data_IF_490207518416
#
_entry.id   IF_490207518416
#
_cell.length_a   1.000
_cell.length_b   1.000
_cell.length_c   1.000
_cell.angle_alpha   90.00
_cell.angle_beta   90.00
_cell.angle_gamma   90.00
#
_symmetry.space_group_name_H-M   'P 1'
#
loop_
_entity.id
_entity.type
_entity.pdbx_description
1 polymer ?
#
# COMPACT_ATOMS: atom_id res chain seq x y z
N UNK A 1 -51.16 -21.71 -10.78
CA UNK A 1 -50.54 -21.55 -11.22
C UNK A 1 -48.88 -21.76 -10.11
N UNK A 2 -47.92 -22.77 -10.77
CA UNK A 2 -47.03 -23.23 -10.15
C UNK A 2 -45.71 -22.18 -9.55
N UNK A 3 -45.58 -22.71 -8.07
CA UNK A 3 -44.46 -21.97 -7.58
C UNK A 3 -43.12 -22.50 -7.64
N UNK A 4 -41.81 -23.06 -8.75
CA UNK A 4 -40.94 -23.79 -8.24
C UNK A 4 -39.60 -22.32 -8.35
N UNK A 5 -38.94 -22.92 -7.27
CA UNK A 5 -37.69 -22.54 -7.22
C UNK A 5 -37.55 -22.48 -5.91
N UNK A 6 -36.84 -23.58 -4.91
CA UNK A 6 -35.59 -24.15 -4.89
C UNK A 6 -34.76 -23.12 -5.10
N UNK A 7 -33.97 -22.20 -4.19
CA UNK A 7 -32.43 -22.27 -4.43
C UNK A 7 -31.51 -22.30 -3.02
N UNK A 8 -31.68 -23.41 -2.99
CA UNK A 8 -30.03 -23.91 -2.90
C UNK A 8 -29.27 -23.20 -2.19
N UNK A 9 -28.55 -23.97 -1.03
CA UNK A 9 -27.60 -23.60 0.04
C UNK A 9 -26.16 -23.12 -1.21
N UNK A 10 -25.30 -22.59 -0.09
CA UNK A 10 -23.83 -22.48 -0.41
C UNK A 10 -23.03 -21.15 -0.82
N UNK A 11 -22.25 -20.42 0.47
CA UNK A 11 -21.21 -19.70 -0.37
C UNK A 11 -20.63 -18.85 0.60
N UNK A 12 -20.18 -19.37 1.57
CA UNK A 12 -18.94 -18.89 2.33
C UNK A 12 -17.60 -18.57 2.20
N UNK A 13 -17.55 -17.57 1.95
CA UNK A 13 -15.96 -17.25 1.91
C UNK A 13 -15.65 -15.47 2.57
N UNK A 14 -16.91 -15.57 3.85
CA UNK A 14 -16.18 -14.50 4.79
C UNK A 14 -14.78 -14.45 5.13
N UNK A 15 -13.53 -14.03 4.70
CA UNK A 15 -12.77 -14.12 5.60
C UNK A 15 -12.57 -13.16 6.32
N UNK A 16 -13.26 -13.65 7.92
CA UNK A 16 -12.88 -13.25 9.00
C UNK A 16 -11.83 -13.63 9.37
N UNK A 17 -10.14 -12.91 8.94
CA UNK A 17 -9.05 -12.87 9.95
C UNK A 17 -9.54 -11.75 11.24
N UNK A 18 -10.05 -12.20 12.33
CA UNK A 18 -9.16 -12.96 13.55
C UNK A 18 -8.08 -11.85 13.83
N UNK A 19 -8.41 -10.74 14.46
CA UNK A 19 -8.23 -9.45 15.26
C UNK A 19 -6.94 -10.20 15.70
N UNK A 20 -5.55 -10.22 15.14
CA UNK A 20 -4.26 -10.41 16.05
C UNK A 20 -3.83 -8.95 16.80
N UNK A 21 -3.96 -8.61 17.32
CA UNK A 21 -3.35 -7.42 18.26
C UNK A 21 -1.79 -8.05 18.65
N UNK A 22 -1.25 -7.83 17.69
CA UNK A 22 0.07 -8.22 17.43
C UNK A 22 1.06 -7.17 16.34
N UNK A 23 2.21 -7.39 16.49
CA UNK A 23 2.60 -6.44 15.16
C UNK A 23 3.29 -8.34 14.27
N UNK A 24 2.25 -7.77 13.10
CA UNK A 24 2.08 -8.97 11.85
C UNK A 24 3.24 -9.32 11.12
N UNK A 25 4.06 -10.30 11.47
CA UNK A 25 5.31 -11.09 10.77
C UNK A 25 4.43 -12.05 9.67
N UNK A 26 3.88 -11.65 9.09
CA UNK A 26 3.35 -12.44 7.70
C UNK A 26 3.31 -12.16 6.54
N UNK A 27 3.89 -12.54 5.76
CA UNK A 27 3.01 -11.90 3.99
C UNK A 27 2.14 -12.31 3.98
N UNK A 28 0.89 -11.41 3.35
CA UNK A 28 -0.02 -11.68 2.65
C UNK A 28 -0.30 -10.91 2.19
N UNK A 29 -1.05 -11.11 1.07
CA UNK A 29 -0.92 -10.76 -0.07
C UNK A 29 -1.87 -9.13 -0.09
N UNK A 30 -3.13 -9.15 0.56
CA UNK A 30 -3.64 -7.86 1.32
C UNK A 30 -3.83 -7.90 2.64
N UNK A 31 -3.40 -6.68 3.28
CA UNK A 31 -3.36 -6.54 4.75
C UNK A 31 -4.23 -5.57 5.06
N UNK A 32 -5.16 -5.65 5.88
CA UNK A 32 -5.97 -4.36 6.21
C UNK A 32 -5.65 -4.22 7.54
N UNK A 33 -5.15 -3.11 7.84
CA UNK A 33 -4.37 -2.46 9.35
C UNK A 33 -5.41 -0.91 9.34
N UNK A 34 -7.13 -1.27 10.12
CA UNK A 34 -7.76 -0.27 10.24
C UNK A 34 -7.03 0.73 11.98
N UNK A 35 -6.03 -0.14 12.80
CA UNK A 35 -5.80 0.67 13.94
C UNK A 35 -4.30 1.27 13.60
N UNK A 36 -3.88 1.18 12.55
CA UNK A 36 -2.39 1.61 12.21
C UNK A 36 -1.20 1.02 12.87
N UNK A 37 0.38 1.36 12.87
CA UNK A 37 1.17 0.48 12.89
C UNK A 37 1.94 -0.59 12.47
N UNK A 38 1.42 -1.34 11.93
CA UNK A 38 1.30 -2.23 10.85
C UNK A 38 3.14 -2.96 9.67
N UNK A 39 2.77 -3.47 9.59
CA UNK A 39 4.12 -3.86 8.99
C UNK A 39 3.77 -5.14 8.18
N UNK A 40 4.07 -4.93 6.53
CA UNK A 40 3.87 -5.72 5.27
C UNK A 40 4.86 -6.16 4.71
N UNK A 41 5.52 -7.07 4.38
CA UNK A 41 6.66 -7.69 3.60
C UNK A 41 6.04 -8.32 1.59
N UNK A 42 6.16 -7.62 1.12
CA UNK A 42 5.58 -8.45 -0.38
C UNK A 42 6.75 -8.81 -0.92
N UNK A 43 6.66 -9.82 -1.42
CA UNK A 43 7.77 -10.70 -1.78
C UNK A 43 7.95 -10.75 -3.11
N UNK A 44 8.90 -11.09 -3.63
CA UNK A 44 9.89 -10.93 -5.00
C UNK A 44 8.45 -11.55 -5.97
N UNK A 45 8.10 -10.82 -7.06
CA UNK A 45 6.90 -11.03 -8.20
C UNK A 45 5.65 -11.56 -7.67
N UNK A 46 5.43 -10.88 -6.44
CA UNK A 46 4.03 -11.30 -5.76
C UNK A 46 2.97 -10.08 -6.09
N UNK A 47 1.74 -10.21 -5.88
CA UNK A 47 1.35 -8.32 -5.73
C UNK A 47 0.67 -8.84 -4.43
N UNK A 48 0.83 -7.35 -3.89
CA UNK A 48 0.41 -6.70 -2.42
C UNK A 48 -0.88 -5.65 -2.40
N UNK A 49 -1.68 -5.34 -1.78
CA UNK A 49 -2.25 -4.23 -1.35
C UNK A 49 -2.18 -4.25 0.49
N UNK A 50 -2.40 -2.89 0.65
CA UNK A 50 -1.89 -2.90 1.77
C UNK A 50 -2.80 -1.48 2.25
N UNK A 51 -3.88 -1.75 2.88
CA UNK A 51 -4.50 -0.48 3.92
C UNK A 51 -4.09 -0.04 5.37
N UNK A 52 -4.02 0.96 5.29
CA UNK A 52 -3.58 1.51 6.39
C UNK A 52 -4.13 2.79 6.82
N UNK A 53 -5.60 2.58 7.43
CA UNK A 53 -6.70 3.67 7.69
C UNK A 53 -6.06 4.35 9.45
N UNK A 54 -5.35 3.58 10.37
CA UNK A 54 -5.02 3.90 11.30
C UNK A 54 -3.65 4.95 11.15
N UNK A 55 -2.69 4.73 10.37
CA UNK A 55 -1.52 4.88 10.37
C UNK A 55 -0.32 4.86 10.14
N UNK A 56 0.82 5.19 10.15
CA UNK A 56 2.22 4.34 10.79
C UNK A 56 2.35 2.85 10.59
N UNK A 57 2.01 2.97 9.43
CA UNK A 57 2.29 1.24 8.62
C UNK A 57 3.30 1.47 7.60
N UNK A 58 4.18 0.52 7.77
CA UNK A 58 5.63 0.40 6.65
C UNK A 58 5.37 -0.70 5.90
N UNK A 59 5.42 -0.32 4.64
CA UNK A 59 5.31 -1.65 3.56
C UNK A 59 6.28 -1.60 2.59
N UNK A 60 7.40 -3.02 2.96
CA UNK A 60 8.53 -3.20 2.08
C UNK A 60 8.11 -4.27 0.66
N UNK A 61 8.47 -3.90 -0.68
CA UNK A 61 8.55 -4.48 -2.04
C UNK A 61 9.96 -4.77 -2.61
N UNK A 62 9.68 -6.02 -2.52
CA UNK A 62 10.91 -7.23 -3.10
C UNK A 62 10.99 -6.98 -4.41
N UNK A 63 11.58 -7.14 -4.92
CA UNK A 63 11.95 -6.86 -6.56
C UNK A 63 11.09 -7.84 -7.48
N UNK A 64 10.49 -7.01 -8.28
CA UNK A 64 9.55 -7.32 -9.44
C UNK A 64 8.16 -7.76 -8.63
N UNK A 65 8.07 -6.97 -7.12
CA UNK A 65 6.49 -6.97 -7.12
C UNK A 65 5.95 -6.06 -7.40
N UNK A 66 4.32 -6.08 -7.22
CA UNK A 66 3.46 -4.84 -7.61
C UNK A 66 2.59 -4.96 -6.14
N UNK A 67 3.01 -3.62 -5.49
CA UNK A 67 2.66 -3.30 -4.42
C UNK A 67 1.39 -1.52 -4.25
N UNK A 68 0.61 -2.33 -3.81
CA UNK A 68 -0.52 -0.86 -3.57
C UNK A 68 -0.21 -0.59 -2.05
N UNK A 69 -0.40 0.36 -2.06
CA UNK A 69 -0.97 1.08 -0.21
C UNK A 69 -1.73 1.96 -0.47
N UNK A 70 -2.67 2.24 0.88
CA UNK A 70 -3.59 2.88 0.82
C UNK A 70 -3.03 3.45 2.16
N UNK A 71 -2.58 4.81 2.50
CA UNK A 71 -2.59 5.52 3.99
C UNK A 71 -3.01 6.55 3.99
N UNK A 72 -4.76 5.97 4.87
CA UNK A 72 -5.21 7.55 5.13
C UNK A 72 -5.24 7.85 6.68
N UNK A 73 -4.41 7.37 7.39
CA UNK A 73 -3.82 7.74 9.04
C UNK A 73 -2.88 8.38 8.71
N UNK A 74 -2.28 8.58 7.69
CA UNK A 74 -0.71 9.04 7.44
C UNK A 74 0.54 8.76 8.11
N UNK A 75 1.61 9.28 8.44
CA UNK A 75 3.25 8.30 8.95
C UNK A 75 3.47 7.17 8.05
N UNK A 76 2.49 6.98 7.02
CA UNK A 76 3.09 5.21 6.37
C UNK A 76 4.47 5.44 5.13
N UNK A 77 5.41 4.63 5.44
CA UNK A 77 6.21 4.44 4.76
C UNK A 77 5.89 3.14 3.92
N UNK A 78 6.47 3.36 2.71
CA UNK A 78 6.67 2.47 1.63
C UNK A 78 8.06 2.54 1.03
N UNK A 79 8.14 0.98 0.86
CA UNK A 79 9.85 1.05 0.09
C UNK A 79 9.82 0.00 -0.45
N UNK A 80 10.37 0.72 -2.10
CA UNK A 80 10.44 -0.21 -3.04
C UNK A 80 11.96 -0.18 -3.84
N UNK A 81 11.76 -1.94 -4.12
CA UNK A 81 13.02 -1.97 -4.15
C UNK A 81 13.01 -2.28 -5.80
N UNK A 82 14.24 -2.79 -6.28
CA UNK A 82 14.61 -2.48 -7.61
C UNK A 82 13.61 -3.45 -8.50
N UNK A 83 13.13 -3.09 -9.66
CA UNK A 83 12.03 -3.85 -10.61
C UNK A 83 10.75 -3.77 -10.04
N UNK A 84 10.58 -3.35 -8.39
CA UNK A 84 9.07 -3.43 -8.17
C UNK A 84 8.39 -2.75 -8.83
N UNK A 85 6.86 -2.11 -9.06
CA UNK A 85 6.11 -1.20 -9.27
C UNK A 85 5.48 -1.14 -7.97
N UNK A 86 5.48 0.29 -7.67
CA UNK A 86 4.58 0.38 -6.51
C UNK A 86 3.73 1.89 -6.73
N UNK A 87 2.44 1.72 -6.10
CA UNK A 87 1.17 2.92 -6.25
C UNK A 87 1.25 3.01 -4.85
N UNK A 88 1.18 4.13 -4.44
CA UNK A 88 0.79 5.26 -3.05
C UNK A 88 -0.22 5.67 -3.03
N UNK A 89 -0.99 5.83 -2.29
CA UNK A 89 -2.06 6.62 -2.04
C UNK A 89 -1.76 6.78 -0.46
N UNK A 90 -1.76 8.66 -0.26
CA UNK A 90 -1.54 9.44 1.37
C UNK A 90 -2.19 10.21 0.74
N UNK A 91 -3.71 10.09 1.37
CA UNK A 91 -4.75 11.27 1.45
C UNK A 91 -4.75 11.65 2.47
N UNK A 92 -4.32 11.19 4.04
CA UNK A 92 -5.08 11.51 4.78
C UNK A 92 -4.10 12.75 5.87
N UNK A 93 -3.75 12.51 7.24
CA UNK A 93 -2.95 13.42 7.70
C UNK A 93 -1.55 13.94 7.63
N UNK A 94 -1.05 12.91 6.14
CA UNK A 94 0.30 13.16 5.85
C UNK A 94 1.79 12.59 6.33
N UNK A 95 2.57 13.47 6.25
CA UNK A 95 3.62 12.44 6.87
C UNK A 95 4.14 11.16 6.41
N UNK A 96 3.51 10.73 4.91
CA UNK A 96 4.07 9.84 4.15
C UNK A 96 5.56 9.61 4.12
N UNK A 97 6.02 8.75 3.64
CA UNK A 97 7.37 8.51 3.08
C UNK A 97 7.45 7.78 2.19
N UNK A 98 8.15 8.03 0.46
CA UNK A 98 8.32 6.78 -0.07
C UNK A 98 9.41 6.76 -0.46
N UNK A 99 10.34 5.51 -0.70
CA UNK A 99 11.22 5.48 -1.32
C UNK A 99 11.47 4.55 -2.56
N UNK A 100 11.54 5.11 -3.80
CA UNK A 100 12.04 4.41 -4.71
C UNK A 100 13.36 4.28 -5.50
N UNK A 101 13.63 2.82 -5.21
CA UNK A 101 15.28 2.69 -5.54
C UNK A 101 15.53 2.44 -7.15
N UNK A 102 16.54 1.84 -7.20
CA UNK A 102 17.00 2.00 -9.05
C UNK A 102 15.50 0.80 -9.87
N UNK A 103 15.82 1.50 -10.96
CA UNK A 103 14.77 0.77 -12.06
C UNK A 103 13.17 0.39 -11.04
N UNK A 104 12.94 0.99 -10.42
CA UNK A 104 11.25 0.94 -9.77
C UNK A 104 10.72 1.66 -10.96
N UNK A 105 8.96 1.56 -10.91
CA UNK A 105 8.47 2.63 -11.00
C UNK A 105 7.77 2.62 -9.74
N UNK A 106 7.52 4.19 -9.90
CA UNK A 106 6.60 4.61 -8.53
C UNK A 106 5.35 5.61 -9.19
N UNK A 107 4.17 5.13 -8.57
CA UNK A 107 2.81 6.20 -8.77
C UNK A 107 2.18 6.29 -7.60
N UNK A 108 2.91 7.78 -7.12
CA UNK A 108 2.69 8.23 -5.39
C UNK A 108 1.50 9.53 -5.82
N UNK A 109 0.51 9.31 -5.22
CA UNK A 109 -0.42 10.64 -5.20
C UNK A 109 -0.54 10.85 -3.92
N UNK A 110 -0.32 11.94 -3.33
CA UNK A 110 -0.01 12.76 -2.21
C UNK A 110 -0.91 13.99 -2.15
N UNK A 111 -1.88 14.11 -1.08
CA UNK A 111 -2.93 15.26 -1.21
C UNK A 111 -1.85 16.16 0.12
N UNK A 112 -1.46 15.66 0.93
CA UNK A 112 -0.45 16.41 1.92
C UNK A 112 0.76 15.92 3.04
N UNK A 113 1.89 16.56 2.95
CA UNK A 113 3.04 16.43 4.03
C UNK A 113 3.82 15.12 3.55
N UNK A 114 3.74 15.05 2.16
CA UNK A 114 4.83 13.91 1.61
C UNK A 114 6.24 13.77 1.95
N UNK A 115 7.24 12.93 1.94
CA UNK A 115 8.46 12.95 1.56
C UNK A 115 8.33 12.11 0.83
N UNK A 116 8.89 12.41 -0.47
CA UNK A 116 8.97 11.67 -1.51
C UNK A 116 10.61 11.24 -2.15
N UNK A 117 11.50 10.09 -1.57
CA UNK A 117 12.65 10.14 -2.61
C UNK A 117 12.72 9.27 -3.72
N UNK A 118 13.06 9.82 -4.87
CA UNK A 118 13.53 8.69 -6.53
C UNK A 118 14.79 9.06 -6.08
N UNK A 119 15.57 8.13 -5.67
CA UNK A 119 16.86 8.27 -6.10
C UNK A 119 17.46 8.14 -7.54
N UNK A 120 17.34 6.91 -8.04
CA UNK A 120 17.32 6.29 -9.28
C UNK A 120 16.34 5.63 -10.18
N UNK A 121 14.93 5.91 -9.85
CA UNK A 121 13.63 4.78 -10.29
C UNK A 121 13.63 5.10 -11.54
N UNK A 122 12.94 4.46 -12.47
CA UNK A 122 13.10 4.40 -13.82
C UNK A 122 11.87 5.46 -13.80
N UNK A 123 10.90 5.50 -13.43
CA UNK A 123 9.32 6.02 -13.18
C UNK A 123 9.31 6.40 -11.99
N UNK A 124 9.34 7.52 -11.78
CA UNK A 124 8.11 8.22 -10.65
C UNK A 124 7.30 9.33 -11.04
N UNK A 125 6.24 9.04 -10.81
CA UNK A 125 5.42 9.75 -11.04
C UNK A 125 5.01 10.08 -9.70
N UNK A 126 4.62 11.71 -9.64
CA UNK A 126 4.03 12.28 -8.40
C UNK A 126 3.11 12.99 -8.39
N UNK A 127 1.92 12.57 -8.22
CA UNK A 127 0.70 13.20 -8.24
C UNK A 127 -0.10 13.90 -7.16
N UNK A 128 0.72 15.47 -6.75
CA UNK A 128 0.88 16.37 -5.49
C UNK A 128 -0.59 17.34 -5.79
N UNK A 129 -1.48 17.78 -4.63
CA UNK A 129 -2.49 18.51 -5.00
C UNK A 129 -2.35 19.92 -4.29
N UNK A 130 -1.22 19.42 -3.07
CA UNK A 130 -1.23 21.30 -2.24
C UNK A 130 0.19 21.42 -1.71
N UNK A 131 0.68 20.17 -0.89
CA UNK A 131 1.98 20.22 -0.25
C UNK A 131 3.04 19.60 -0.08
N UNK A 132 3.27 18.49 -1.27
CA UNK A 132 4.63 17.75 -1.34
C UNK A 132 5.83 18.38 -0.65
N UNK A 133 6.54 17.76 0.19
CA UNK A 133 8.16 18.23 0.10
C UNK A 133 8.81 16.83 -1.28
N UNK A 134 8.90 17.09 -2.66
CA UNK A 134 10.01 16.12 -3.33
C UNK A 134 10.84 16.15 -3.00
N UNK A 135 11.79 15.35 -3.09
CA UNK A 135 13.37 14.97 -2.20
C UNK A 135 13.76 15.23 -3.72
N UNK A 136 14.88 15.72 -4.32
CA UNK A 136 15.76 15.52 -5.34
C UNK A 136 15.19 15.50 -6.78
N UNK A 137 14.25 15.95 -7.35
CA UNK A 137 14.38 16.31 -8.95
C UNK A 137 13.29 15.78 -9.75
N UNK A 138 11.90 16.04 -8.97
CA UNK A 138 10.72 15.72 -10.42
C UNK A 138 9.80 16.21 -8.83
N UNK A 139 8.63 17.14 -9.08
CA UNK A 139 7.52 18.02 -8.76
C UNK A 139 6.78 18.13 -10.38
#
# INVERSE_FOLDING_TARGET
>A
MPTTGEDTEAGSDGSAGDETDGPGTGGVHDEDCPSGGCDQSCLAGEECTFTCDGGGCDQTCEAGAICTTTCAGGNCSQGCTAGSSCTFDCGGNGGCGVTCDSGTTCDITCTMGCSITCETADVCDVSCNDMCACGAGVC
#
